data_IF_232285055988
#
_entry.id   IF_232285055988
#
_cell.length_a   1.000
_cell.length_b   1.000
_cell.length_c   1.000
_cell.angle_alpha   90.00
_cell.angle_beta   90.00
_cell.angle_gamma   90.00
#
_symmetry.space_group_name_H-M   'P 1'
#
loop_
_entity.id
_entity.type
_entity.pdbx_description
1 polymer ?
#
# COMPACT_ATOMS: atom_id res chain seq x y z
N UNK A 1 -13.02 -31.50 4.99
CA UNK A 1 -12.72 -29.62 5.17
C UNK A 1 -11.18 -29.65 6.13
N UNK A 2 -10.33 -30.00 4.85
CA UNK A 2 -8.70 -29.47 4.92
C UNK A 2 -8.17 -28.14 5.67
N UNK A 3 -8.21 -27.61 6.29
CA UNK A 3 -7.09 -27.12 7.03
C UNK A 3 -6.18 -26.43 6.54
N UNK A 4 -6.07 -25.15 5.79
CA UNK A 4 -5.14 -24.70 5.22
C UNK A 4 -3.69 -24.98 6.85
N UNK A 5 -2.46 -25.92 6.91
CA UNK A 5 -2.10 -25.58 7.60
C UNK A 5 -1.22 -24.13 7.94
N UNK A 6 -1.35 -23.40 7.00
CA UNK A 6 -0.81 -22.18 7.02
C UNK A 6 -1.89 -20.81 7.42
N UNK A 7 -2.23 -20.80 8.53
CA UNK A 7 -2.78 -19.44 9.36
C UNK A 7 -1.78 -18.25 9.68
N UNK A 8 -0.87 -18.11 9.44
CA UNK A 8 0.29 -17.38 10.20
C UNK A 8 0.45 -16.77 8.71
N UNK A 9 0.62 -15.34 9.32
CA UNK A 9 1.24 -14.38 8.46
C UNK A 9 2.81 -14.52 8.26
N UNK A 10 3.41 -14.12 7.14
CA UNK A 10 4.44 -14.53 7.15
C UNK A 10 5.38 -13.48 7.73
N UNK A 11 5.05 -12.31 7.63
CA UNK A 11 5.53 -11.27 8.98
C UNK A 11 5.93 -11.66 10.15
N UNK A 12 4.61 -12.75 10.35
CA UNK A 12 4.96 -13.24 12.49
C UNK A 12 5.74 -14.62 12.21
N UNK A 13 6.03 -15.39 11.50
CA UNK A 13 6.83 -16.42 11.42
C UNK A 13 7.95 -16.17 12.25
N UNK A 14 8.62 -14.70 12.02
CA UNK A 14 10.26 -14.68 12.55
C UNK A 14 10.02 -13.44 13.76
N UNK A 15 8.80 -13.23 14.17
CA UNK A 15 8.10 -12.06 15.15
C UNK A 15 8.73 -12.49 16.90
N UNK A 16 10.38 -11.78 16.82
CA UNK A 16 10.54 -10.99 18.20
C UNK A 16 9.32 -10.15 18.59
N UNK A 17 8.42 -11.02 19.46
CA UNK A 17 7.68 -10.13 19.84
C UNK A 17 8.12 -8.95 21.20
N UNK A 18 7.89 -8.00 21.08
CA UNK A 18 8.32 -6.97 21.07
C UNK A 18 7.15 -6.70 22.74
N UNK A 19 7.77 -7.12 23.67
CA UNK A 19 7.00 -6.59 24.86
C UNK A 19 6.89 -5.75 25.59
N UNK A 20 6.20 -4.18 25.54
CA UNK A 20 5.95 -3.27 26.43
C UNK A 20 5.10 -3.23 27.73
N UNK A 21 5.84 -2.67 28.63
CA UNK A 21 4.61 -2.52 29.76
C UNK A 21 3.71 -2.11 29.32
N UNK A 22 2.78 -2.59 30.48
CA UNK A 22 1.64 -1.76 30.93
C UNK A 22 1.68 -0.26 30.89
N UNK A 23 0.47 0.60 30.71
CA UNK A 23 0.52 1.67 31.48
C UNK A 23 -0.29 1.41 32.59
N UNK A 24 0.65 1.54 33.36
CA UNK A 24 -0.17 1.83 35.32
C UNK A 24 -0.45 2.70 36.17
N UNK A 25 0.48 3.95 35.20
CA UNK A 25 0.78 5.30 35.71
C UNK A 25 0.34 6.17 34.68
N UNK A 26 0.02 7.48 35.16
CA UNK A 26 -0.51 8.89 34.70
C UNK A 26 0.62 9.17 34.22
N UNK A 27 0.94 9.17 32.69
CA UNK A 27 1.99 9.89 31.97
C UNK A 27 1.92 11.12 30.91
N UNK A 28 2.69 11.55 31.50
CA UNK A 28 2.79 13.25 30.77
C UNK A 28 3.44 13.41 29.26
N UNK A 29 2.75 14.03 28.18
CA UNK A 29 3.32 14.35 26.58
C UNK A 29 2.90 15.22 26.05
N UNK A 30 3.34 15.70 24.59
CA UNK A 30 2.75 16.54 23.78
C UNK A 30 1.78 15.82 23.13
N UNK A 31 1.83 14.86 22.86
CA UNK A 31 1.05 13.43 22.15
C UNK A 31 0.70 12.19 22.58
N UNK A 32 -0.34 12.06 22.74
CA UNK A 32 -0.69 10.49 22.30
C UNK A 32 -1.24 9.98 21.19
N UNK A 33 -0.68 8.83 20.85
CA UNK A 33 -0.92 8.04 19.71
C UNK A 33 -1.71 6.33 20.07
N UNK A 34 -2.99 6.53 19.75
CA UNK A 34 -3.69 5.05 19.76
C UNK A 34 -3.49 4.04 18.92
N UNK A 35 -3.17 2.91 19.17
CA UNK A 35 -2.96 2.09 17.86
C UNK A 35 -1.49 2.01 17.08
N UNK A 36 -1.10 0.75 17.58
CA UNK A 36 0.54 -0.03 17.29
C UNK A 36 0.51 -0.33 15.52
N UNK A 37 -0.35 -0.01 14.96
CA UNK A 37 -0.45 -0.42 13.46
C UNK A 37 0.70 0.15 12.76
N UNK A 38 0.68 0.30 11.19
CA UNK A 38 1.56 0.94 10.35
C UNK A 38 1.31 2.49 10.73
N UNK A 39 -0.07 3.24 10.59
CA UNK A 39 -0.24 4.28 10.68
C UNK A 39 0.24 4.87 11.87
N UNK A 40 -0.20 4.48 13.22
CA UNK A 40 0.07 4.82 14.16
C UNK A 40 1.69 4.95 14.84
N UNK A 41 2.57 3.91 14.01
CA UNK A 41 3.81 4.03 14.22
C UNK A 41 4.79 4.53 13.35
N UNK A 42 4.09 5.00 12.06
CA UNK A 42 5.18 6.00 11.54
C UNK A 42 4.42 7.26 11.74
N UNK A 43 3.18 7.61 12.67
CA UNK A 43 3.07 8.95 12.98
C UNK A 43 3.72 9.22 14.15
N UNK A 44 3.70 8.34 14.82
CA UNK A 44 4.62 8.32 16.93
C UNK A 44 6.01 8.48 15.80
N UNK A 45 6.84 7.85 15.25
CA UNK A 45 7.83 7.92 14.09
C UNK A 45 8.19 9.00 14.08
N UNK A 46 7.97 9.97 13.00
CA UNK A 46 7.39 11.15 12.64
C UNK A 46 7.62 12.52 13.48
N UNK A 47 6.65 12.58 14.43
CA UNK A 47 6.17 13.16 15.43
C UNK A 47 7.46 13.38 16.21
N UNK A 48 8.24 12.37 16.89
CA UNK A 48 8.62 12.18 17.76
C UNK A 48 10.32 12.73 16.67
N UNK A 49 10.79 12.29 15.66
CA UNK A 49 11.66 12.82 14.77
C UNK A 49 11.46 14.61 14.59
N UNK A 50 10.46 15.31 15.07
CA UNK A 50 10.51 16.41 15.55
C UNK A 50 10.05 17.38 16.45
N UNK A 51 10.73 16.76 17.50
CA UNK A 51 10.94 16.96 19.19
C UNK A 51 9.69 16.65 19.68
N UNK A 52 8.77 15.69 19.22
CA UNK A 52 7.39 16.30 20.25
C UNK A 52 7.60 15.17 21.28
N UNK A 53 7.08 14.75 22.92
CA UNK A 53 7.20 13.78 23.46
C UNK A 53 6.09 13.09 22.79
N UNK A 54 6.23 12.11 22.48
CA UNK A 54 5.27 10.56 22.18
C UNK A 54 4.82 9.77 22.90
N UNK A 55 3.44 8.97 23.42
CA UNK A 55 3.14 7.76 24.06
C UNK A 55 2.26 7.17 23.06
N UNK A 56 2.87 6.31 22.47
CA UNK A 56 2.13 5.24 21.60
C UNK A 56 1.70 3.79 22.46
N UNK A 57 0.42 4.26 22.36
CA UNK A 57 -0.63 3.19 23.21
C UNK A 57 -1.06 1.96 22.41
N UNK A 58 -0.62 0.58 22.39
CA UNK A 58 -1.83 -0.71 21.56
C UNK A 58 -2.22 -1.37 22.69
N UNK A 59 -3.35 -1.66 22.56
CA UNK A 59 -3.85 -2.39 22.80
C UNK A 59 -3.73 -4.42 23.43
N UNK A 60 -3.47 -4.49 22.20
CA UNK A 60 -2.56 -5.76 22.38
C UNK A 60 -1.19 -6.12 22.03
N UNK A 61 -0.38 -6.23 20.95
CA UNK A 61 0.71 -6.25 20.35
C UNK A 61 0.83 -5.46 19.37
N UNK A 62 1.97 -4.84 19.28
CA UNK A 62 2.54 -3.66 17.82
C UNK A 62 2.71 -4.78 16.83
N UNK A 63 2.00 -3.80 15.27
CA UNK A 63 1.71 -4.19 14.27
C UNK A 63 1.24 -5.38 14.26
N UNK A 64 -0.11 -6.21 14.96
CA UNK A 64 -0.54 -7.57 15.08
C UNK A 64 -1.78 -7.51 13.97
N UNK A 65 -2.63 -6.52 14.22
CA UNK A 65 -3.26 -6.44 13.11
C UNK A 65 -3.26 -6.16 11.72
N UNK A 66 -4.06 -5.19 10.80
CA UNK A 66 -4.09 -5.64 9.50
C UNK A 66 -2.66 -5.39 9.31
N UNK A 67 -1.94 -4.54 9.55
CA UNK A 67 -0.37 -4.39 9.32
C UNK A 67 0.73 -6.03 9.22
N UNK A 68 0.24 -7.11 10.49
CA UNK A 68 0.86 -8.14 10.54
C UNK A 68 0.20 -8.90 9.58
N UNK A 69 -0.70 -8.84 8.90
CA UNK A 69 -0.90 -9.83 7.16
C UNK A 69 -1.25 -9.11 6.41
N UNK A 70 -0.35 -7.76 6.31
CA UNK A 70 -0.52 -7.06 4.66
C UNK A 70 0.56 -7.98 3.77
N UNK A 71 0.07 -7.93 2.26
CA UNK A 71 0.81 -8.73 1.14
C UNK A 71 1.96 -7.52 1.21
N UNK A 72 2.23 -6.64 2.16
CA UNK A 72 3.78 -5.61 2.01
C UNK A 72 3.64 -4.69 0.52
N UNK A 73 2.76 -5.17 -0.53
CA UNK A 73 2.38 -3.99 -1.59
C UNK A 73 2.24 -2.37 -1.56
N UNK A 74 2.93 -1.50 -1.80
CA UNK A 74 3.08 -0.19 -1.54
C UNK A 74 2.62 0.24 -3.11
N UNK A 75 1.56 1.05 -3.67
CA UNK A 75 1.11 1.37 -4.94
C UNK A 75 0.35 2.43 -5.03
N UNK A 76 0.44 3.12 -6.45
CA UNK A 76 -0.35 4.48 -6.47
C UNK A 76 -1.36 3.28 -7.02
N UNK A 77 -2.04 2.69 -7.64
CA UNK A 77 -2.68 1.54 -8.20
C UNK A 77 -3.58 0.83 -7.08
N UNK A 78 -4.35 1.47 -7.28
CA UNK A 78 -5.66 0.64 -5.87
C UNK A 78 -6.78 0.35 -6.90
N UNK A 79 -6.87 -0.49 -8.15
CA UNK A 79 -8.13 -0.61 -8.77
C UNK A 79 -7.84 0.02 -9.93
N UNK A 80 -9.41 0.44 -10.50
CA UNK A 80 -9.77 1.34 -11.38
C UNK A 80 -10.69 2.57 -10.22
N UNK A 81 -9.52 3.41 -10.09
CA UNK A 81 -9.51 4.13 -9.22
C UNK A 81 -9.76 5.78 -9.83
N UNK A 82 -9.26 5.70 -10.21
CA UNK A 82 -8.72 7.16 -10.46
C UNK A 82 -10.17 7.89 -11.79
N UNK A 83 -10.62 6.61 -12.54
CA UNK A 83 -11.86 6.96 -13.52
C UNK A 83 -13.22 7.13 -12.38
N UNK A 84 -13.30 6.44 -11.17
CA UNK A 84 -13.94 6.36 -10.41
C UNK A 84 -14.27 8.04 -9.57
N UNK A 85 -13.08 8.37 -9.45
CA UNK A 85 -12.94 9.72 -8.43
C UNK A 85 -12.72 10.59 -9.08
N UNK A 86 -12.58 10.74 -10.59
CA UNK A 86 -13.13 11.73 -11.46
C UNK A 86 -14.70 12.22 -11.30
N UNK A 87 -15.31 10.84 -11.58
CA UNK A 87 -16.74 10.53 -11.85
C UNK A 87 -17.71 11.11 -10.63
N UNK A 88 -16.75 10.35 -9.67
CA UNK A 88 -17.73 11.19 -8.37
C UNK A 88 -17.36 12.30 -8.15
N UNK A 89 -16.11 12.80 -8.20
CA UNK A 89 -15.68 14.13 -7.35
C UNK A 89 -15.46 15.32 -8.38
N UNK A 90 -14.00 15.18 -8.29
CA UNK A 90 -13.45 15.79 -10.58
C UNK A 90 -11.94 15.54 -10.22
N UNK A 91 -11.48 15.99 -11.52
CA UNK A 91 -10.01 15.83 -11.79
C UNK A 91 -9.01 16.02 -10.82
N UNK A 92 -8.88 17.28 -9.87
CA UNK A 92 -8.28 17.73 -9.00
C UNK A 92 -8.51 16.75 -7.92
N UNK A 93 -9.02 15.94 -7.09
CA UNK A 93 -9.41 15.37 -6.50
C UNK A 93 -9.16 13.54 -6.60
N UNK A 94 -8.91 13.62 -8.12
CA UNK A 94 -8.03 12.68 -8.17
C UNK A 94 -6.28 12.30 -8.41
N UNK A 95 -6.18 13.38 -8.82
CA UNK A 95 -4.65 14.22 -9.29
C UNK A 95 -3.88 14.27 -7.57
N UNK A 96 -4.61 14.90 -6.76
CA UNK A 96 -3.99 15.22 -5.15
C UNK A 96 -4.26 13.22 -4.92
N UNK A 97 -5.30 12.76 -4.73
CA UNK A 97 -5.16 11.01 -4.42
C UNK A 97 -3.54 10.68 -5.12
N UNK A 98 -3.78 10.86 -6.36
CA UNK A 98 -2.11 10.20 -6.87
C UNK A 98 -1.15 10.71 -6.05
N UNK A 99 -0.78 11.94 -6.05
CA UNK A 99 0.19 12.76 -5.36
C UNK A 99 0.39 12.63 -4.16
N UNK A 100 -0.60 12.28 -3.34
CA UNK A 100 -0.02 11.68 -1.74
C UNK A 100 0.22 10.79 -1.79
N UNK A 101 -0.63 9.64 -2.51
CA UNK A 101 0.11 7.83 -2.26
C UNK A 101 1.88 7.79 -2.89
N UNK A 102 1.77 8.62 -4.14
CA UNK A 102 3.20 8.76 -4.69
C UNK A 102 4.53 9.30 -3.50
N UNK A 103 3.69 10.63 -2.93
CA UNK A 103 4.83 11.14 -1.39
C UNK A 103 5.16 9.79 -0.97
N UNK A 104 3.68 9.00 -0.39
CA UNK A 104 4.16 7.95 0.45
C UNK A 104 4.95 7.10 -0.08
N UNK A 105 5.60 6.42 -1.47
CA UNK A 105 6.32 5.71 -1.79
C UNK A 105 7.45 6.32 -1.66
N UNK A 106 7.99 7.37 -2.08
CA UNK A 106 9.20 8.00 -2.01
C UNK A 106 9.51 8.29 -0.38
N UNK A 107 8.29 8.90 0.45
CA UNK A 107 8.90 8.54 2.21
C UNK A 107 9.70 7.01 1.99
N UNK A 108 8.69 5.61 1.95
CA UNK A 108 9.22 4.59 1.87
C UNK A 108 10.58 4.68 1.64
N UNK A 109 10.65 4.70 0.18
CA UNK A 109 12.26 4.56 -0.41
C UNK A 109 13.09 5.56 0.31
N UNK A 110 12.85 6.88 0.89
CA UNK A 110 13.77 7.18 1.75
C UNK A 110 14.15 6.42 2.81
N UNK A 111 13.31 5.78 3.70
CA UNK A 111 13.52 5.51 4.49
C UNK A 111 14.34 3.97 5.01
N UNK A 112 14.39 3.39 3.22
CA UNK A 112 15.34 1.95 2.69
C UNK A 112 16.12 2.47 2.74
N UNK A 113 16.70 4.19 2.09
CA UNK A 113 17.80 4.40 1.93
C UNK A 113 18.73 4.96 3.45
N UNK A 114 17.94 5.07 4.40
CA UNK A 114 18.80 5.17 6.02
C UNK A 114 19.27 3.71 6.67
N UNK A 115 19.05 3.02 5.35
CA UNK A 115 19.73 1.70 5.90
C UNK A 115 18.94 0.20 6.64
N UNK A 116 17.72 1.02 6.36
CA UNK A 116 16.69 -0.58 7.01
C UNK A 116 16.65 -1.71 5.72
N UNK A 117 17.56 -2.40 5.92
CA UNK A 117 17.07 -4.15 4.93
C UNK A 117 15.19 -5.02 5.39
N UNK A 118 14.98 -4.44 4.30
CA UNK A 118 13.63 -4.77 4.43
C UNK A 118 12.96 -5.67 2.74
N UNK A 119 14.33 -5.88 2.32
CA UNK A 119 14.41 -6.81 0.67
C UNK A 119 13.36 -5.94 -0.28
N UNK A 120 13.75 -4.47 -0.57
CA UNK A 120 12.78 -3.71 -0.99
C UNK A 120 13.32 -3.84 -2.40
N UNK A 121 12.04 -3.90 -3.49
CA UNK A 121 11.69 -4.15 -4.25
C UNK A 121 11.14 -3.48 -5.28
N UNK A 122 11.42 -2.77 -6.51
CA UNK A 122 10.42 -1.78 -7.31
C UNK A 122 9.71 -2.91 -8.30
N UNK A 123 8.49 -2.99 -8.88
CA UNK A 123 8.21 -3.83 -9.77
C UNK A 123 7.03 -2.89 -10.32
N UNK A 124 6.90 -3.44 -11.83
CA UNK A 124 5.63 -3.24 -12.38
C UNK A 124 4.35 -3.79 -11.80
N UNK A 125 3.17 -2.88 -11.90
CA UNK A 125 1.87 -3.52 -11.58
C UNK A 125 1.12 -3.37 -12.53
N UNK A 126 0.07 -4.46 -12.99
CA UNK A 126 -0.79 -4.42 -13.90
C UNK A 126 -1.90 -4.70 -12.98
N UNK A 127 -2.92 -3.64 -13.81
CA UNK A 127 -4.41 -4.03 -13.71
C UNK A 127 -4.86 -4.40 -14.77
N UNK A 128 -5.61 -5.27 -14.82
CA UNK A 128 -6.27 -6.09 -16.23
C UNK A 128 -7.71 -6.84 -15.95
N UNK A 129 -8.81 -6.72 -17.00
CA UNK A 129 -9.63 -7.47 -16.95
C UNK A 129 -9.89 -8.45 -18.24
N UNK A 130 -10.71 -9.34 -18.15
CA UNK A 130 -10.97 -10.70 -19.39
C UNK A 130 -12.38 -10.28 -20.09
N UNK A 131 -13.32 -9.54 -19.12
CA UNK A 131 -14.38 -9.51 -19.29
C UNK A 131 -14.94 -8.38 -20.31
N UNK A 132 -14.74 -6.95 -19.94
CA UNK A 132 -14.90 -5.72 -20.14
C UNK A 132 -13.43 -4.77 -20.30
N UNK A 133 -13.37 -4.04 -21.85
CA UNK A 133 -12.23 -2.95 -21.66
C UNK A 133 -13.23 -1.61 -21.31
N UNK A 134 -14.35 -1.45 -21.21
CA UNK A 134 -14.35 0.38 -21.02
C UNK A 134 -13.75 1.22 -19.49
N UNK A 135 -14.17 0.29 -18.60
CA UNK A 135 -13.50 0.42 -17.34
C UNK A 135 -12.24 1.22 -17.58
N UNK A 136 -11.20 0.28 -17.80
CA UNK A 136 -9.76 0.07 -18.47
C UNK A 136 -9.37 1.39 -19.00
N UNK A 137 -9.90 1.27 -20.41
CA UNK A 137 -10.33 2.60 -21.02
C UNK A 137 -10.52 3.93 -20.36
N UNK A 138 -11.21 4.03 -19.72
CA UNK A 138 -11.24 4.91 -18.91
C UNK A 138 -10.37 5.50 -17.87
N UNK A 139 -9.88 4.24 -17.32
CA UNK A 139 -9.09 4.50 -15.86
C UNK A 139 -7.30 4.95 -17.19
N UNK A 140 -7.20 4.60 -17.92
CA UNK A 140 -6.38 4.97 -18.90
C UNK A 140 -5.70 6.42 -18.99
N UNK A 141 -7.63 6.72 -19.64
CA UNK A 141 -7.62 8.28 -19.62
C UNK A 141 -7.70 9.19 -18.65
N UNK A 142 -8.18 8.64 -17.30
CA UNK A 142 -7.40 9.37 -16.22
C UNK A 142 -6.17 9.14 -15.71
N UNK A 143 -5.28 8.26 -15.99
CA UNK A 143 -3.87 8.35 -15.85
C UNK A 143 -3.16 9.31 -16.60
N UNK A 144 -3.49 9.76 -18.11
CA UNK A 144 -2.93 10.69 -18.69
C UNK A 144 -3.71 12.25 -18.18
N UNK A 145 -4.72 12.46 -17.54
CA UNK A 145 -5.30 13.36 -17.04
C UNK A 145 -4.71 13.66 -16.39
N UNK A 146 -4.56 12.83 -15.13
CA UNK A 146 -3.63 13.19 -13.96
C UNK A 146 -1.83 13.50 -13.69
N UNK A 147 -1.59 13.25 -14.64
CA UNK A 147 -0.04 12.79 -14.88
C UNK A 147 0.39 11.89 -14.37
N UNK A 148 -0.18 10.92 -14.15
CA UNK A 148 0.03 9.37 -13.63
C UNK A 148 1.23 8.40 -14.63
N UNK A 149 2.53 8.26 -14.62
CA UNK A 149 2.74 7.25 -15.44
C UNK A 149 2.49 6.22 -15.08
N UNK A 150 1.49 5.75 -16.37
CA UNK A 150 1.28 4.42 -16.52
C UNK A 150 0.71 4.58 -18.12
N UNK A 151 -0.15 3.45 -18.56
CA UNK A 151 -0.88 3.32 -20.30
C UNK A 151 -0.68 1.92 -19.87
N UNK A 152 -1.29 1.44 -21.58
CA UNK A 152 -1.67 0.64 -22.23
C UNK A 152 -0.67 -1.05 -22.09
N UNK A 153 -0.90 -1.58 -21.28
CA UNK A 153 -0.06 -3.04 -21.29
C UNK A 153 -0.63 -4.07 -21.90
N UNK A 154 -1.76 -4.06 -22.46
CA UNK A 154 -1.97 -5.51 -22.98
C UNK A 154 -1.22 -6.85 -23.46
N UNK A 155 -0.57 -6.02 -24.55
CA UNK A 155 0.51 -6.54 -25.07
C UNK A 155 1.45 -7.36 -24.13
N UNK A 156 2.32 -6.45 -22.96
CA UNK A 156 2.76 -7.15 -21.64
C UNK A 156 2.48 -8.35 -20.86
N UNK A 157 0.63 -8.26 -20.42
CA UNK A 157 0.38 -8.89 -19.55
C UNK A 157 -0.40 -9.93 -20.15
N UNK A 158 -0.53 -10.31 -22.07
CA UNK A 158 -0.56 -11.17 -22.41
C UNK A 158 0.78 -11.75 -23.09
N UNK A 159 1.42 -11.71 -22.79
CA UNK A 159 3.17 -12.30 -23.05
C UNK A 159 2.98 -12.91 -21.68
N UNK A 160 3.36 -11.93 -20.57
CA UNK A 160 3.32 -12.93 -19.18
C UNK A 160 2.40 -13.74 -18.99
N UNK A 161 1.06 -13.93 -19.29
CA UNK A 161 0.20 -14.70 -19.17
C UNK A 161 -0.36 -15.35 -19.98
N UNK A 162 0.50 -16.29 -20.75
CA UNK A 162 0.16 -16.91 -22.08
C UNK A 162 -0.88 -18.31 -21.37
N UNK A 163 -0.92 -18.99 -20.70
CA UNK A 163 -2.04 -19.56 -19.86
C UNK A 163 -3.00 -19.58 -18.77
N UNK A 164 -3.40 -18.20 -18.82
CA UNK A 164 -5.19 -18.06 -18.54
C UNK A 164 -5.72 -18.59 -19.88
N UNK A 165 -6.41 -19.60 -19.76
CA UNK A 165 -7.17 -20.87 -20.05
C UNK A 165 -8.19 -19.99 -21.17
N UNK A 166 -7.92 -19.82 -22.95
CA UNK A 166 -8.95 -19.60 -23.19
C UNK A 166 -9.34 -17.75 -23.11
N UNK A 167 -9.16 -17.44 -22.72
CA UNK A 167 -9.35 -15.60 -22.32
C UNK A 167 -7.84 -14.88 -22.22
N UNK A 168 -7.94 -14.26 -22.98
CA UNK A 168 -6.71 -13.77 -22.96
C UNK A 168 -7.21 -12.24 -22.24
N UNK A 169 -6.50 -11.50 -21.79
CA UNK A 169 -7.11 -10.05 -21.04
C UNK A 169 -7.22 -9.65 -22.16
N UNK A 170 -8.48 -8.62 -22.14
CA UNK A 170 -8.99 -7.95 -23.38
C UNK A 170 -8.56 -6.40 -23.11
N UNK A 171 -7.78 -5.87 -22.17
CA UNK A 171 -6.87 -4.87 -21.99
C UNK A 171 -6.37 -5.23 -20.36
N UNK A 172 -5.29 -3.90 -20.09
CA UNK A 172 -4.91 -4.06 -19.01
C UNK A 172 -3.54 -2.79 -18.85
N UNK A 173 -3.68 -2.54 -17.93
CA UNK A 173 -3.07 -1.17 -17.86
C UNK A 173 -1.66 -1.52 -16.67
N UNK A 174 -0.85 -0.39 -16.65
CA UNK A 174 0.98 -0.45 -15.91
C UNK A 174 1.16 0.41 -15.40
N UNK A 175 1.18 1.17 -14.14
CA UNK A 175 1.52 1.76 -12.96
C UNK A 175 2.70 0.90 -12.20
N UNK A 176 4.03 1.62 -11.45
CA UNK A 176 5.11 1.19 -10.84
C UNK A 176 4.19 0.61 -9.59
N UNK A 177 4.87 -0.18 -9.01
CA UNK A 177 4.63 -0.23 -7.60
C UNK A 177 6.13 -0.76 -6.58
N UNK A 178 5.87 -0.34 -5.46
CA UNK A 178 7.37 -1.25 -4.69
C UNK A 178 6.11 -2.26 -3.60
N UNK A 179 7.20 -3.42 -3.69
CA UNK A 179 7.17 -4.65 -2.66
C UNK A 179 8.15 -4.85 -1.59
#
# INVERSE_FOLDING_TARGET
MHRYPFTNSLWRQHDRTLQYPRLESSVSCDIVVIGAGIAGLVTAYELQNRGKQVVLLEATEVGRGTTGHTTAKCSVQHGAIYSKLMQTFNEETARLYYEFNDEALDYLKRQVETGFDIDYEVKDSYLYTIDSSSQLASEIEAYQKIGLNGGDATNEVNAVFPFLYNKQPSSATKPRFIR
#
